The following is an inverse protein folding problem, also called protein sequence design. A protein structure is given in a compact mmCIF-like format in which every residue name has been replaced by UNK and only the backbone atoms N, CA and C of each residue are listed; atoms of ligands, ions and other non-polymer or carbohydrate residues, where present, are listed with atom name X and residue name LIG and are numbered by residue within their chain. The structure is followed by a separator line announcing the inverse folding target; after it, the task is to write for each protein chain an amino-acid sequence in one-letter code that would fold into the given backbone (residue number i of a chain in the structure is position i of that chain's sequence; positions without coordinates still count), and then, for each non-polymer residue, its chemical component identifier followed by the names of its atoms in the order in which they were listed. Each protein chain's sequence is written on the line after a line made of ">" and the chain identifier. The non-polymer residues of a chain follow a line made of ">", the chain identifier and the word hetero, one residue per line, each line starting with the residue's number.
data_IF_850910278097
#
_entry.id   IF_850910278097
#
_cell.length_a   1.000
_cell.length_b   1.000
_cell.length_c   1.000
_cell.angle_alpha   90.00
_cell.angle_beta   90.00
_cell.angle_gamma   90.00
#
_symmetry.space_group_name_H-M   'P 1'
#
loop_
_entity.id
_entity.type
_entity.pdbx_description
1 polymer ?
#
# COMPACT_ATOMS: atom_id res chain seq x y z
N UNK A 1 -18.08 13.75 -6.80
CA UNK A 1 -17.83 12.52 -7.36
C UNK A 1 -17.41 12.56 -8.77
N UNK A 2 -17.52 13.70 -9.39
CA UNK A 2 -17.10 13.71 -11.20
C UNK A 2 -15.46 13.68 -10.79
N UNK A 3 -15.10 14.76 -9.86
CA UNK A 3 -13.46 14.73 -9.90
C UNK A 3 -12.77 13.66 -9.82
N UNK A 4 -13.62 13.08 -9.04
CA UNK A 4 -13.48 11.76 -8.39
C UNK A 4 -12.89 10.79 -9.30
N UNK A 5 -14.17 10.31 -10.23
CA UNK A 5 -14.12 9.58 -11.68
C UNK A 5 -13.26 9.93 -12.53
N UNK A 6 -12.72 11.64 -12.53
CA UNK A 6 -12.01 11.52 -13.50
C UNK A 6 -10.36 11.19 -13.26
N UNK A 7 -9.80 11.34 -11.63
CA UNK A 7 -8.55 10.91 -11.45
C UNK A 7 -8.45 9.55 -11.61
N UNK A 8 -9.52 8.74 -11.40
CA UNK A 8 -9.79 7.24 -11.75
C UNK A 8 -9.48 6.98 -13.35
N UNK A 9 -9.97 7.61 -14.05
CA UNK A 9 -10.09 7.63 -15.73
C UNK A 9 -8.56 7.78 -15.96
N UNK A 10 -7.99 8.76 -15.31
CA UNK A 10 -6.46 9.32 -15.50
C UNK A 10 -5.96 8.18 -15.32
N UNK A 11 -6.14 7.58 -13.76
CA UNK A 11 -4.57 6.35 -13.55
C UNK A 11 -4.95 5.13 -14.24
N UNK A 12 -6.49 5.04 -14.55
CA UNK A 12 -6.75 3.73 -16.00
C UNK A 12 -6.17 3.83 -16.54
N UNK A 13 -5.51 4.83 -17.41
CA UNK A 13 -5.56 5.79 -18.87
C UNK A 13 -6.91 5.43 -20.01
N UNK A 14 -7.91 5.35 -19.33
CA UNK A 14 -8.90 5.40 -19.76
C UNK A 14 -9.03 5.87 -21.63
N UNK A 15 -9.17 5.35 -22.63
CA UNK A 15 -8.95 5.11 -24.26
C UNK A 15 -7.91 5.79 -24.57
N UNK A 16 -6.87 5.98 -23.54
CA UNK A 16 -5.31 6.45 -24.23
C UNK A 16 -5.01 4.76 -25.08
N UNK A 17 -4.28 5.34 -26.20
CA UNK A 17 -3.49 4.31 -26.62
C UNK A 17 -1.73 4.17 -26.64
N UNK A 18 -1.36 2.98 -26.46
CA UNK A 18 0.13 2.90 -26.08
C UNK A 18 1.11 3.30 -27.48
N UNK A 19 2.06 2.96 -27.94
CA UNK A 19 3.06 3.14 -28.89
C UNK A 19 2.40 1.71 -29.91
N UNK A 20 2.07 0.64 -29.88
CA UNK A 20 1.95 -0.36 -30.49
C UNK A 20 0.06 0.01 -30.81
N UNK A 21 -0.64 1.25 -30.71
CA UNK A 21 -2.11 1.33 -30.88
C UNK A 21 -3.34 0.27 -30.57
N UNK A 22 -2.51 -0.33 -28.99
CA UNK A 22 -3.52 -1.03 -28.26
C UNK A 22 -4.35 0.05 -27.24
N UNK A 23 -5.44 -0.22 -27.09
CA UNK A 23 -5.89 0.74 -25.81
C UNK A 23 -5.82 0.05 -24.60
N UNK A 24 -5.00 0.70 -23.88
CA UNK A 24 -4.90 0.96 -22.14
C UNK A 24 -5.86 0.43 -21.08
N UNK A 25 -6.69 1.42 -21.50
CA UNK A 25 -7.78 1.12 -20.22
C UNK A 25 -8.93 1.44 -21.06
N UNK A 26 -10.11 0.42 -20.43
CA UNK A 26 -11.83 1.06 -21.17
C UNK A 26 -12.47 1.24 -19.81
N UNK A 27 -13.34 2.33 -19.86
CA UNK A 27 -14.39 2.31 -18.96
C UNK A 27 -15.80 2.50 -18.92
N UNK A 28 -16.38 1.83 -17.75
CA UNK A 28 -17.72 2.29 -18.30
C UNK A 28 -18.59 2.50 -16.89
N UNK A 29 -19.41 3.29 -17.31
CA UNK A 29 -20.21 3.96 -16.03
C UNK A 29 -21.65 3.73 -16.46
N UNK A 30 -22.55 3.12 -15.22
CA UNK A 30 -24.00 2.95 -14.63
C UNK A 30 -24.27 3.96 -13.56
N UNK A 31 -25.05 4.85 -14.04
CA UNK A 31 -25.67 5.61 -12.95
C UNK A 31 -27.31 5.15 -12.26
N UNK A 32 -27.32 5.21 -10.53
CA UNK A 32 -28.65 4.31 -10.66
C UNK A 32 -29.83 5.30 -9.40
N UNK A 33 -30.69 5.42 -9.09
CA UNK A 33 -31.39 5.60 -8.52
C UNK A 33 -32.73 4.92 -8.10
N UNK A 34 -34.06 5.23 -8.84
CA UNK A 34 -34.90 4.82 -8.74
C UNK A 34 -35.19 3.71 -9.73
N UNK A 35 -34.01 4.14 -10.68
CA UNK A 35 -34.02 3.49 -12.41
C UNK A 35 -32.85 3.67 -12.27
N UNK A 36 -31.96 2.44 -13.14
CA UNK A 36 -30.67 2.38 -13.38
C UNK A 36 -30.68 2.85 -15.34
N UNK A 37 -29.35 3.47 -15.67
CA UNK A 37 -28.77 3.97 -16.90
C UNK A 37 -27.15 3.78 -17.01
N UNK A 38 -26.99 2.70 -18.22
CA UNK A 38 -25.78 3.69 -18.54
C UNK A 38 -25.53 4.16 -19.61
N UNK A 39 -24.61 5.38 -18.68
CA UNK A 39 -23.87 6.40 -19.66
C UNK A 39 -23.23 6.61 -20.46
N UNK A 40 -22.02 5.49 -20.31
CA UNK A 40 -21.10 4.99 -21.59
C UNK A 40 -20.84 3.70 -21.47
N UNK A 41 -20.65 2.45 -21.98
CA UNK A 41 -20.38 1.52 -22.14
C UNK A 41 -18.78 1.45 -22.57
N UNK A 42 -18.00 0.16 -22.45
CA UNK A 42 -16.71 -0.13 -22.52
C UNK A 42 -15.90 -0.18 -24.05
N UNK A 43 -16.86 -0.17 -24.81
CA UNK A 43 -16.61 0.22 -26.23
C UNK A 43 -16.90 1.63 -26.28
N UNK A 44 -17.21 2.42 -26.20
CA UNK A 44 -17.49 3.64 -26.11
C UNK A 44 -16.45 4.48 -25.46
N UNK A 45 -16.08 3.98 -24.35
CA UNK A 45 -14.73 4.73 -24.02
C UNK A 45 -13.35 4.62 -23.94
N UNK A 46 -13.28 3.32 -25.31
CA UNK A 46 -12.14 3.43 -26.20
C UNK A 46 -11.54 4.90 -27.16
N UNK A 47 -12.77 5.76 -26.93
CA UNK A 47 -12.56 6.87 -28.00
C UNK A 47 -11.96 8.07 -26.94
N UNK A 48 -10.85 8.47 -26.64
CA UNK A 48 -9.99 9.26 -26.29
C UNK A 48 -10.86 10.38 -25.72
N UNK A 49 -10.71 10.64 -24.64
CA UNK A 49 -11.85 11.62 -23.84
C UNK A 49 -13.35 11.80 -23.32
N UNK A 50 -13.89 10.60 -24.49
CA UNK A 50 -15.25 10.35 -23.99
C UNK A 50 -15.80 9.38 -22.75
N UNK A 51 -15.25 9.06 -22.24
CA UNK A 51 -15.27 8.74 -20.67
C UNK A 51 -15.09 9.88 -20.06
N UNK A 52 -14.49 10.85 -20.26
CA UNK A 52 -14.19 12.19 -19.59
C UNK A 52 -15.71 13.27 -19.79
N UNK A 53 -16.12 13.31 -21.37
CA UNK A 53 -17.43 13.61 -21.13
C UNK A 53 -18.15 13.08 -21.00
N UNK A 54 -18.46 11.74 -20.81
CA UNK A 54 -19.81 10.69 -19.86
C UNK A 54 -20.10 11.17 -18.29
N UNK A 55 -18.45 11.62 -17.75
CA UNK A 55 -18.49 12.27 -16.32
C UNK A 55 -18.80 13.04 -16.30
N UNK A 56 -18.56 14.33 -17.30
CA UNK A 56 -18.90 15.46 -17.25
C UNK A 56 -20.77 16.23 -17.43
N UNK A 57 -21.14 15.24 -18.38
CA UNK A 57 -22.58 15.27 -18.45
C UNK A 57 -23.25 14.35 -17.24
N UNK A 58 -23.12 13.60 -16.77
CA UNK A 58 -23.40 12.84 -15.23
C UNK A 58 -24.29 14.21 -14.77
N UNK A 59 -25.77 13.88 -14.22
CA UNK A 59 -27.03 14.81 -14.31
C UNK A 59 -26.76 15.14 -12.18
N UNK A 60 -26.90 16.15 -12.39
CA UNK A 60 -26.60 16.77 -11.20
C UNK A 60 -27.11 16.15 -9.99
N UNK A 61 -27.19 16.45 -8.59
CA UNK A 61 -27.42 15.00 -7.28
C UNK A 61 -29.22 14.66 -7.59
N UNK A 62 -29.27 13.65 -8.04
CA UNK A 62 -30.17 12.80 -8.67
C UNK A 62 -31.10 13.11 -7.46
N UNK A 63 -32.32 14.03 -7.79
CA UNK A 63 -33.10 14.55 -7.36
C UNK A 63 -33.34 13.58 -6.40
N UNK A 64 -34.29 13.84 -4.90
CA UNK A 64 -34.54 12.67 -4.18
C UNK A 64 -35.77 11.23 -4.72
N UNK A 65 -34.56 10.27 -4.33
CA UNK A 65 -35.49 8.97 -5.07
C UNK A 65 -34.59 7.56 -3.99
N UNK A 66 -35.07 6.41 -3.73
CA UNK A 66 -34.76 5.56 -3.36
C UNK A 66 -33.13 5.03 -3.85
N UNK A 67 -32.34 4.34 -3.31
CA UNK A 67 -31.26 3.81 -3.77
C UNK A 67 -31.38 2.14 -4.20
N UNK A 68 -31.73 2.13 -5.56
CA UNK A 68 -31.71 1.01 -6.38
C UNK A 68 -30.45 0.05 -6.77
N UNK A 69 -29.68 -0.15 -5.80
CA UNK A 69 -28.03 -0.59 -6.32
C UNK A 69 -28.18 -2.03 -6.76
N UNK A 70 -29.42 -2.44 -6.84
CA UNK A 70 -29.62 -3.91 -7.77
C UNK A 70 -30.08 -3.63 -8.71
N UNK A 71 -30.73 -2.77 -9.50
CA UNK A 71 -31.06 -2.63 -10.37
C UNK A 71 -29.52 -1.78 -11.15
N UNK A 72 -28.85 -1.14 -10.57
CA UNK A 72 -27.62 -0.78 -11.05
C UNK A 72 -26.94 -1.82 -11.27
N UNK A 73 -26.49 -2.66 -10.36
CA UNK A 73 -25.33 -3.94 -10.88
C UNK A 73 -26.49 -5.12 -11.46
N UNK A 74 -27.58 -5.33 -12.01
CA UNK A 74 -28.35 -6.10 -13.05
C UNK A 74 -28.01 -5.44 -14.19
N UNK A 75 -27.95 -3.90 -14.41
CA UNK A 75 -28.29 -3.19 -16.00
C UNK A 75 -26.62 -2.96 -16.00
N UNK A 76 -25.68 -3.42 -15.14
CA UNK A 76 -23.82 -3.51 -15.31
C UNK A 76 -24.06 -4.77 -16.08
N UNK A 77 -24.52 -5.61 -15.44
CA UNK A 77 -23.86 -7.17 -15.57
C UNK A 77 -24.38 -7.25 -16.88
N UNK A 78 -26.06 -7.08 -17.38
CA UNK A 78 -26.61 -7.34 -18.81
C UNK A 78 -26.21 -6.54 -19.78
N UNK A 79 -25.67 -5.45 -19.86
CA UNK A 79 -25.20 -4.15 -20.86
C UNK A 79 -24.07 -3.89 -20.56
N UNK A 80 -23.20 -4.11 -19.80
CA UNK A 80 -21.71 -3.16 -19.45
C UNK A 80 -20.97 -4.82 -19.87
N UNK A 81 -20.80 -5.47 -18.79
CA UNK A 81 -20.20 -7.03 -18.66
C UNK A 81 -20.67 -7.95 -20.00
N UNK A 82 -20.67 -7.18 -21.26
CA UNK A 82 -21.02 -7.79 -21.92
C UNK A 82 -20.07 -7.89 -23.40
N UNK A 83 -19.43 -8.70 -24.11
CA UNK A 83 -18.71 -9.07 -25.24
C UNK A 83 -19.60 -7.63 -26.38
N UNK A 84 -20.26 -7.39 -26.68
CA UNK A 84 -21.19 -6.64 -27.59
C UNK A 84 -20.55 -5.04 -26.89
N UNK A 85 -20.46 -4.43 -25.91
CA UNK A 85 -20.55 -3.34 -25.11
C UNK A 85 -18.88 -3.42 -24.85
N UNK A 86 -17.96 -3.57 -25.29
CA UNK A 86 -16.55 -3.84 -25.41
C UNK A 86 -16.24 -4.78 -23.99
N UNK A 87 -17.07 -6.01 -23.25
CA UNK A 87 -16.01 -6.17 -22.27
C UNK A 87 -15.06 -7.52 -22.89
N UNK A 88 -13.78 -7.86 -22.19
CA UNK A 88 -12.85 -8.43 -22.78
C UNK A 88 -13.05 -10.28 -21.94
N UNK A 89 -13.92 -11.07 -22.38
CA UNK A 89 -14.41 -12.07 -21.47
C UNK A 89 -12.76 -12.61 -21.20
N UNK A 90 -12.47 -13.57 -22.31
CA UNK A 90 -11.23 -14.25 -22.67
C UNK A 90 -9.45 -13.83 -23.19
N UNK A 91 -9.83 -12.82 -22.09
CA UNK A 91 -8.34 -12.01 -22.05
C UNK A 91 -7.76 -11.72 -20.31
N UNK A 92 -6.51 -12.96 -20.25
CA UNK A 92 -5.83 -13.45 -18.84
C UNK A 92 -5.00 -11.88 -18.68
N UNK A 93 -4.93 -11.18 -19.88
CA UNK A 93 -3.69 -10.19 -19.34
C UNK A 93 -5.04 -8.61 -18.55
N UNK A 94 -5.91 -8.77 -19.07
CA UNK A 94 -6.97 -8.02 -18.70
C UNK A 94 -7.27 -7.68 -17.31
N UNK A 95 -7.38 -7.14 -16.31
CA UNK A 95 -7.66 -6.87 -15.00
C UNK A 95 -8.83 -6.32 -15.05
N UNK A 96 -10.11 -6.71 -14.21
CA UNK A 96 -11.15 -6.67 -14.18
C UNK A 96 -11.28 -5.95 -12.57
N UNK A 97 -12.30 -4.82 -13.13
CA UNK A 97 -12.76 -4.31 -11.73
C UNK A 97 -13.95 -3.52 -12.13
N UNK A 98 -14.79 -4.11 -11.27
CA UNK A 98 -15.92 -2.72 -10.44
C UNK A 98 -15.98 -2.00 -9.56
N UNK A 99 -16.23 -0.76 -9.94
CA UNK A 99 -16.38 0.15 -8.66
C UNK A 99 -18.11 0.52 -8.39
N UNK A 100 -18.35 -0.10 -7.23
CA UNK A 100 -19.68 0.51 -6.59
C UNK A 100 -19.89 1.76 -5.79
N UNK A 101 -20.57 2.70 -6.07
CA UNK A 101 -20.21 4.01 -5.26
C UNK A 101 -21.71 4.66 -4.87
N UNK A 102 -22.06 4.22 -3.23
CA UNK A 102 -23.33 4.75 -3.11
C UNK A 102 -23.60 5.75 -1.56
N UNK A 103 -24.44 6.61 -1.43
CA UNK A 103 -24.41 7.46 -0.64
C UNK A 103 -25.31 6.89 0.57
N UNK A 104 -26.23 5.43 0.50
CA UNK A 104 -27.26 5.20 1.10
C UNK A 104 -27.12 3.27 1.18
N UNK A 105 -28.06 2.81 1.77
CA UNK A 105 -28.39 1.36 1.96
C UNK A 105 -29.62 0.98 0.88
N UNK A 106 -29.64 -0.03 0.03
CA UNK A 106 -30.45 -0.59 -1.09
C UNK A 106 -31.40 -0.35 -0.17
N UNK A 107 -32.45 0.15 -1.48
CA UNK A 107 -34.25 -0.11 -0.69
C UNK A 107 -35.13 -0.88 -0.71
N UNK A 108 -35.13 -1.91 0.22
CA UNK A 108 -35.77 -2.81 0.45
C UNK A 108 -37.42 -2.73 0.08
N UNK A 109 -37.98 -1.77 -0.94
CA UNK A 109 -39.05 -1.83 -1.11
C UNK A 109 -39.86 -2.69 -2.53
N UNK A 110 -40.97 -3.42 -2.47
CA UNK A 110 -41.31 -3.74 -3.82
C UNK A 110 -40.70 -4.93 -3.87
N UNK A 111 -40.69 -5.63 -5.29
CA UNK A 111 -39.65 -6.27 -5.66
C UNK A 111 -37.93 -6.24 -5.98
N UNK A 112 -37.16 -6.45 -5.32
CA UNK A 112 -35.79 -6.45 -5.08
C UNK A 112 -34.95 -7.86 -4.92
N UNK A 113 -33.59 -7.50 -5.23
CA UNK A 113 -32.53 -8.25 -5.04
C UNK A 113 -31.60 -8.03 -3.94
N UNK A 114 -31.22 -8.86 -3.26
CA UNK A 114 -30.06 -8.11 -2.29
C UNK A 114 -28.80 -8.17 -3.04
N UNK A 115 -27.97 -6.65 -2.84
CA UNK A 115 -27.07 -6.72 -3.12
C UNK A 115 -25.98 -7.92 -3.01
N UNK A 116 -25.78 -8.79 -2.25
CA UNK A 116 -24.79 -9.71 -1.55
C UNK A 116 -25.31 -10.98 -2.56
N UNK A 117 -26.38 -11.01 -3.36
CA UNK A 117 -26.58 -11.47 -4.69
C UNK A 117 -26.71 -10.73 -6.14
N UNK A 118 -27.17 -9.78 -6.46
CA UNK A 118 -26.79 -8.97 -7.52
C UNK A 118 -25.24 -8.83 -7.68
N UNK A 119 -24.44 -8.83 -6.58
CA UNK A 119 -23.59 -8.87 -6.77
C UNK A 119 -22.12 -9.92 -7.55
N UNK A 120 -22.58 -11.10 -7.22
CA UNK A 120 -22.34 -12.91 -7.84
C UNK A 120 -21.81 -12.70 -8.80
N UNK A 121 -22.75 -12.42 -10.13
CA UNK A 121 -22.05 -12.84 -12.00
C UNK A 121 -20.70 -12.00 -11.96
N UNK A 122 -20.62 -10.84 -11.12
CA UNK A 122 -18.92 -10.36 -11.39
C UNK A 122 -17.94 -10.94 -10.53
N UNK A 123 -18.28 -11.51 -9.27
CA UNK A 123 -17.31 -12.26 -8.78
C UNK A 123 -17.11 -13.82 -10.09
N UNK A 124 -18.03 -14.37 -10.33
CA UNK A 124 -18.06 -15.23 -11.34
C UNK A 124 -17.51 -14.91 -12.66
N UNK A 125 -16.87 -13.81 -12.87
CA UNK A 125 -16.20 -12.94 -14.23
C UNK A 125 -14.69 -12.77 -13.45
N UNK A 126 -14.25 -13.19 -12.37
CA UNK A 126 -13.20 -12.60 -11.78
C UNK A 126 -12.65 -10.98 -11.60
N UNK A 127 -14.17 -10.41 -11.61
CA UNK A 127 -13.83 -8.82 -11.34
C UNK A 127 -13.74 -8.45 -10.17
N UNK A 128 -12.53 -8.10 -9.77
CA UNK A 128 -12.57 -7.44 -8.14
C UNK A 128 -13.04 -6.19 -7.72
N UNK A 129 -14.35 -6.64 -6.65
CA UNK A 129 -15.12 -5.61 -6.41
C UNK A 129 -14.75 -4.29 -5.80
N UNK A 130 -15.03 -3.08 -5.24
CA UNK A 130 -14.59 -1.81 -4.94
C UNK A 130 -16.18 -1.57 -4.54
N UNK A 131 -16.27 -1.34 -2.83
CA UNK A 131 -17.55 -0.83 -2.82
C UNK A 131 -17.37 0.52 -1.44
N UNK A 132 -18.01 1.69 -2.34
CA UNK A 132 -17.11 3.06 -1.83
C UNK A 132 -18.74 3.75 -1.14
N UNK A 133 -19.00 3.31 0.12
CA UNK A 133 -19.87 4.16 0.83
C UNK A 133 -19.75 5.21 1.69
N UNK A 134 -20.24 6.69 1.01
CA UNK A 134 -20.25 8.14 0.83
C UNK A 134 -21.09 8.43 2.58
N UNK A 135 -20.39 9.07 3.55
CA UNK A 135 -21.49 9.35 4.73
C UNK A 135 -22.62 8.63 5.72
N UNK A 136 -22.09 7.62 5.51
CA UNK A 136 -22.46 6.28 6.00
C UNK A 136 -22.23 5.94 7.56
N UNK A 137 -21.97 7.09 8.50
CA UNK A 137 -21.40 6.84 9.86
C UNK A 137 -22.04 5.98 10.71
N UNK A 138 -23.21 6.39 10.52
CA UNK A 138 -24.34 5.98 11.84
C UNK A 138 -25.37 5.15 10.96
N UNK A 139 -25.30 4.42 9.73
CA UNK A 139 -25.85 3.58 8.72
C UNK A 139 -25.08 2.61 9.26
N UNK A 140 -25.77 1.85 9.80
CA UNK A 140 -25.02 0.26 10.31
C UNK A 140 -25.14 -0.69 9.50
N UNK A 141 -26.52 -0.76 8.88
CA UNK A 141 -27.59 -1.57 7.99
C UNK A 141 -26.85 -0.95 6.46
N UNK A 142 -26.57 -0.45 5.92
CA UNK A 142 -26.09 0.41 4.79
C UNK A 142 -24.23 -0.33 5.10
N UNK A 143 -23.85 -0.06 5.51
CA UNK A 143 -22.47 -0.55 6.30
C UNK A 143 -22.21 -2.11 5.66
N UNK A 144 -23.12 -2.43 6.36
CA UNK A 144 -23.39 -3.91 6.22
C UNK A 144 -23.77 -4.40 4.85
N UNK A 145 -24.39 -3.59 3.98
CA UNK A 145 -24.34 -3.83 2.51
C UNK A 145 -23.59 -3.92 1.47
N UNK A 146 -22.54 -2.53 1.72
CA UNK A 146 -21.48 -2.57 1.53
C UNK A 146 -20.57 -3.31 1.45
N UNK A 147 -20.19 -3.74 2.69
CA UNK A 147 -18.93 -4.61 3.04
C UNK A 147 -19.38 -6.10 2.13
N UNK A 148 -21.09 -6.40 2.15
CA UNK A 148 -21.79 -7.49 1.85
C UNK A 148 -21.57 -7.30 0.01
N UNK A 149 -20.76 -6.62 -0.06
CA UNK A 149 -20.76 -6.51 -1.77
C UNK A 149 -19.07 -6.88 -2.32
N UNK A 150 -18.24 -6.91 -1.61
CA UNK A 150 -16.60 -7.37 -1.62
C UNK A 150 -16.19 -8.40 -0.85
N UNK A 151 -15.17 -9.28 -2.00
CA UNK A 151 -14.77 -10.79 -0.99
C UNK A 151 -13.40 -9.98 -0.13
N UNK A 152 -13.19 -9.04 -0.19
CA UNK A 152 -11.80 -8.57 0.28
C UNK A 152 -12.53 -7.19 1.12
N UNK A 153 -11.95 -7.45 2.97
CA UNK A 153 -12.82 -6.34 3.85
C UNK A 153 -12.64 -5.24 3.57
N UNK A 154 -11.19 -5.55 2.78
CA UNK A 154 -10.47 -3.51 2.39
C UNK A 154 -10.94 -3.36 1.22
N UNK A 155 -11.65 -3.90 0.56
CA UNK A 155 -12.10 -3.14 -0.69
C UNK A 155 -13.61 -2.36 -0.61
N UNK A 156 -14.39 -2.67 1.17
CA UNK A 156 -15.11 -1.88 1.56
C UNK A 156 -14.87 -0.08 2.15
N UNK A 157 -15.05 0.56 1.15
CA UNK A 157 -14.33 1.93 1.94
C UNK A 157 -15.16 2.92 2.07
N UNK A 158 -14.89 3.34 3.23
CA UNK A 158 -15.86 3.96 4.27
C UNK A 158 -15.42 5.39 4.06
N UNK A 159 -15.14 6.73 3.08
CA UNK A 159 -14.40 7.87 3.14
C UNK A 159 -14.62 8.94 4.20
N UNK A 160 -13.95 9.09 4.75
CA UNK A 160 -14.33 10.49 5.84
C UNK A 160 -14.70 11.78 5.16
N UNK A 161 -13.69 11.80 4.08
CA UNK A 161 -13.88 12.99 3.40
C UNK A 161 -12.70 12.51 1.54
N UNK A 162 -13.45 13.89 0.58
CA UNK A 162 -13.17 13.48 -0.36
C UNK A 162 -11.60 13.01 -0.54
N UNK A 163 -10.94 13.94 0.08
CA UNK A 163 -9.05 13.84 -0.04
C UNK A 163 -8.94 12.05 0.29
N UNK A 164 -9.38 11.68 1.62
CA UNK A 164 -9.06 10.49 1.79
C UNK A 164 -10.27 9.10 0.94
N UNK A 165 -10.99 9.13 0.10
CA UNK A 165 -11.47 8.90 -0.95
C UNK A 165 -10.35 8.53 -2.02
N UNK A 166 -9.83 9.43 -1.83
CA UNK A 166 -8.63 9.76 -2.94
C UNK A 166 -7.80 9.12 -2.65
N UNK A 167 -7.28 8.62 -1.67
CA UNK A 167 -6.21 8.13 -0.88
C UNK A 167 -6.31 6.85 -1.04
N UNK A 168 -7.37 6.18 -0.20
CA UNK A 168 -7.98 5.24 -0.81
C UNK A 168 -7.82 4.34 -2.04
N UNK A 169 -8.57 5.16 -3.19
CA UNK A 169 -8.39 4.53 -4.41
C UNK A 169 -7.13 4.74 -5.09
N UNK A 170 -6.13 5.44 -4.74
CA UNK A 170 -5.08 5.76 -5.53
C UNK A 170 -4.10 4.47 -4.87
N UNK A 171 -4.26 3.96 -3.96
CA UNK A 171 -3.94 2.47 -2.88
C UNK A 171 -4.56 1.68 -3.86
N UNK A 172 -5.54 1.47 -4.50
CA UNK A 172 -6.11 0.19 -5.34
C UNK A 172 -5.94 0.17 -6.52
N UNK A 173 -5.77 1.60 -6.88
CA UNK A 173 -5.37 1.64 -8.42
C UNK A 173 -4.35 1.36 -8.71
N UNK A 174 -2.79 1.42 -7.94
CA UNK A 174 -1.71 0.55 -7.99
C UNK A 174 -1.44 -0.59 -7.90
N UNK A 175 -2.74 -1.52 -6.99
CA UNK A 175 -2.77 -2.42 -7.05
C UNK A 175 -2.87 -3.00 -8.64
N UNK A 176 -3.80 -2.49 -9.62
CA UNK A 176 -4.01 -3.16 -10.86
C UNK A 176 -3.25 -2.66 -11.90
N UNK A 177 -3.04 -1.69 -11.83
CA UNK A 177 -1.45 -1.07 -12.71
C UNK A 177 -0.08 -1.06 -11.58
N UNK A 178 0.27 -2.12 -11.73
CA UNK A 178 1.47 -2.59 -10.83
C UNK A 178 2.79 -1.81 -11.71
N UNK A 179 3.06 -0.19 -11.02
CA UNK A 179 4.14 0.26 -11.72
C UNK A 179 5.49 -0.89 -11.61
N UNK A 180 6.60 -1.04 -12.11
CA UNK A 180 7.82 -2.02 -12.20
C UNK A 180 7.85 -1.99 -10.72
N UNK A 181 8.47 -3.03 -9.96
CA UNK A 181 9.36 -3.07 -8.70
C UNK A 181 10.80 -1.86 -8.86
N UNK A 182 10.90 -1.52 -8.00
CA UNK A 182 12.02 -0.09 -8.32
C UNK A 182 13.48 -0.79 -7.80
N UNK A 183 12.99 -1.62 -6.63
CA UNK A 183 14.24 -2.06 -5.86
C UNK A 183 15.05 -3.29 -7.09
N UNK A 184 15.99 -2.94 -7.29
CA UNK A 184 16.60 -3.93 -8.37
C UNK A 184 16.85 -3.06 -9.86
N UNK A 185 16.08 -2.49 -9.92
CA UNK A 185 16.18 -1.08 -10.79
C UNK A 185 16.97 0.11 -10.88
N UNK A 186 17.22 0.71 -12.35
CA UNK A 186 17.72 2.02 -12.04
C UNK A 186 17.22 2.98 -11.46
N UNK A 187 15.86 2.93 -10.76
CA UNK A 187 15.69 4.15 -9.82
C UNK A 187 16.02 3.18 -8.41
N UNK A 188 16.29 2.65 -7.93
CA UNK A 188 17.02 2.47 -6.45
C UNK A 188 18.20 3.27 -6.17
N UNK A 189 17.67 4.41 -5.70
CA UNK A 189 18.69 5.17 -4.75
C UNK A 189 19.01 4.86 -3.45
N UNK A 190 18.90 3.68 -2.33
CA UNK A 190 19.17 3.46 -1.56
C UNK A 190 20.91 3.09 -1.58
N UNK A 191 21.67 3.22 -0.87
CA UNK A 191 22.89 2.95 -0.02
C UNK A 191 23.23 1.51 -0.68
N UNK A 192 24.61 1.56 -2.03
CA UNK A 192 24.68 0.72 -2.92
C UNK A 192 24.48 -0.79 -2.03
N UNK A 193 25.85 -0.51 -1.08
CA UNK A 193 26.52 -1.86 -0.45
C UNK A 193 25.69 -1.93 1.07
N UNK A 194 25.46 -0.98 1.55
CA UNK A 194 25.02 -0.89 3.62
C UNK A 194 23.64 -0.69 3.61
N UNK A 195 22.77 -0.44 2.38
CA UNK A 195 21.51 -0.80 2.86
C UNK A 195 20.14 -1.97 2.47
N UNK A 196 19.36 -1.94 2.49
CA UNK A 196 18.59 -2.95 1.81
C UNK A 196 17.00 -1.54 1.28
N UNK A 197 16.83 -2.78 0.38
CA UNK A 197 15.96 -1.56 -0.77
C UNK A 197 14.97 -3.14 -0.64
N UNK A 198 13.84 -2.50 0.15
CA UNK A 198 12.40 -3.00 0.15
C UNK A 198 11.35 -2.52 -0.60
N UNK A 199 10.33 -2.90 -1.48
CA UNK A 199 9.40 -2.14 -2.13
C UNK A 199 8.17 -2.89 -1.04
N UNK A 200 7.19 -1.40 -1.01
CA UNK A 200 6.75 -1.47 -0.08
C UNK A 200 5.37 -1.02 -0.40
N UNK A 201 5.53 -0.56 -1.56
CA UNK A 201 3.90 -1.01 -2.37
C UNK A 201 4.36 -0.33 -4.25
N UNK A 202 3.76 -0.19 -5.20
CA UNK A 202 3.35 0.26 -6.45
C UNK A 202 4.33 1.43 -6.41
N UNK A 203 5.70 1.59 -7.10
CA UNK A 203 6.24 3.38 -7.38
C UNK A 203 6.07 3.78 -5.40
N UNK A 204 6.67 2.56 -4.69
CA UNK A 204 7.01 2.93 -3.43
C UNK A 204 8.24 2.46 -3.22
N UNK A 205 8.95 2.23 -2.47
CA UNK A 205 10.05 1.56 -1.32
C UNK A 205 10.77 2.29 -0.69
N UNK A 206 11.55 1.58 0.40
CA UNK A 206 12.34 2.17 1.68
C UNK A 206 13.45 1.30 1.67
N UNK A 207 14.59 2.61 1.86
CA UNK A 207 15.54 2.12 2.09
C UNK A 207 15.99 1.55 3.49
N UNK A 208 16.46 0.77 4.11
CA UNK A 208 16.71 0.51 5.21
C UNK A 208 18.30 -0.12 5.78
N UNK A 209 19.03 0.94 6.54
CA UNK A 209 20.28 0.73 6.63
C UNK A 209 20.45 -0.76 7.19
N UNK A 210 21.37 -1.70 6.79
CA UNK A 210 21.86 -2.93 7.20
C UNK A 210 22.45 -2.91 8.70
N UNK A 211 22.11 -4.05 9.23
CA UNK A 211 22.52 -4.09 10.86
C UNK A 211 24.19 -3.66 11.01
N UNK A 212 23.88 -2.76 11.84
CA UNK A 212 25.54 -2.35 12.26
C UNK A 212 25.88 -0.98 11.39
N UNK A 213 24.68 -0.36 10.60
CA UNK A 213 24.67 0.66 10.27
C UNK A 213 24.11 1.54 10.60
N UNK A 214 23.49 3.06 10.73
CA UNK A 214 22.56 3.69 10.79
C UNK A 214 22.68 4.98 9.96
N UNK A 215 21.09 5.77 9.73
CA UNK A 215 21.28 6.62 8.99
C UNK A 215 20.04 6.86 7.92
N UNK A 216 19.33 7.10 6.66
CA UNK A 216 18.57 7.29 6.74
C UNK A 216 18.00 6.49 5.15
N UNK A 217 19.03 5.24 4.74
CA UNK A 217 18.79 4.24 4.35
C UNK A 217 19.27 4.22 2.62
N UNK A 218 19.42 5.70 2.23
CA UNK A 218 20.44 6.30 1.36
C UNK A 218 21.53 6.65 1.60
N UNK A 219 21.58 7.14 2.94
CA UNK A 219 22.96 7.53 3.53
C UNK A 219 23.21 6.74 4.89
N UNK A 220 24.22 6.02 4.40
CA UNK A 220 24.27 4.98 6.37
C UNK A 220 25.64 4.88 6.59
N UNK A 221 26.22 5.41 7.76
CA UNK A 221 27.19 5.22 8.59
C UNK A 221 27.32 3.96 9.48
N UNK A 222 28.68 3.78 9.81
CA UNK A 222 28.82 2.72 10.68
C UNK A 222 28.74 3.08 12.28
N UNK A 223 27.53 2.20 13.11
CA UNK A 223 26.82 2.62 14.21
C UNK A 223 28.06 2.61 15.08
N UNK A 224 28.84 3.44 15.56
CA UNK A 224 29.71 3.63 16.63
C UNK A 224 29.10 3.09 18.32
N UNK A 225 29.40 2.27 18.86
CA UNK A 225 28.41 1.94 20.62
C UNK A 225 29.95 2.54 21.32
N UNK A 226 31.41 2.71 20.70
CA UNK A 226 32.09 3.91 21.87
C UNK A 226 31.64 5.33 22.23
N UNK A 227 31.24 5.10 23.89
CA UNK A 227 30.64 7.05 23.64
C UNK A 227 28.97 7.02 24.00
N UNK A 228 28.94 5.87 23.27
CA UNK A 228 27.34 5.81 23.44
C UNK A 228 26.77 4.91 25.18
N UNK A 229 25.44 4.93 25.91
CA UNK A 229 25.02 4.31 26.49
C UNK A 229 25.17 2.92 26.43
N UNK A 230 25.57 2.04 25.27
CA UNK A 230 25.81 0.77 24.96
C UNK A 230 26.90 0.39 25.20
N UNK A 231 28.54 1.13 25.35
CA UNK A 231 29.59 1.15 25.69
C UNK A 231 29.53 0.06 27.11
N UNK A 232 29.31 -0.78 27.46
CA UNK A 232 29.85 -1.90 28.92
C UNK A 232 31.04 -1.57 29.64
N UNK A 233 31.82 -1.15 28.77
CA UNK A 233 33.39 -1.28 28.76
C UNK A 233 33.65 -0.69 30.76
N UNK A 234 34.59 -1.78 31.60
CA UNK A 234 34.86 -0.81 32.77
C UNK A 234 35.47 0.57 32.53
N UNK A 235 35.18 1.30 33.94
CA UNK A 235 35.64 2.76 33.74
C UNK A 235 37.12 2.41 33.83
N UNK A 236 37.85 1.15 34.04
CA UNK A 236 39.22 1.58 34.18
C UNK A 236 40.02 0.93 32.74
N UNK A 237 38.71 0.45 31.53
CA UNK A 237 39.21 0.53 30.22
C UNK A 237 38.54 0.81 29.29
N UNK A 238 39.52 1.16 28.17
CA UNK A 238 39.39 1.97 27.06
C UNK A 238 38.52 1.01 26.19
N UNK A 239 37.33 1.76 25.55
CA UNK A 239 36.82 1.55 24.25
C UNK A 239 37.25 1.64 23.04
N UNK A 240 37.38 0.92 22.40
CA UNK A 240 37.71 0.64 21.31
C UNK A 240 36.69 0.27 19.53
N UNK A 241 36.04 1.32 18.33
CA UNK A 241 35.21 0.69 18.06
C UNK A 241 35.82 -0.55 16.63
N UNK A 242 35.58 -1.81 16.53
CA UNK A 242 36.28 -2.29 15.88
C UNK A 242 35.20 -2.76 14.22
N UNK A 243 34.49 -2.52 14.48
CA UNK A 243 33.72 -2.48 12.80
C UNK A 243 31.96 -2.38 13.34
N UNK A 244 31.18 -2.51 12.25
CA UNK A 244 29.51 -2.36 12.52
C UNK A 244 28.87 -2.63 13.82
N UNK A 245 28.66 -1.59 14.44
CA UNK A 245 28.48 -2.18 16.06
C UNK A 245 29.44 -3.17 16.58
N UNK A 246 30.39 -3.21 16.31
CA UNK A 246 31.49 -3.61 17.35
C UNK A 246 32.34 -3.18 18.04
N UNK A 247 32.60 -3.54 18.91
CA UNK A 247 33.58 -2.84 19.90
C UNK A 247 34.44 -3.94 20.57
N UNK A 248 35.24 -3.04 21.28
CA UNK A 248 36.39 -3.71 22.18
C UNK A 248 36.95 -3.02 23.19
N UNK A 249 36.26 -3.61 24.35
CA UNK A 249 36.91 -3.01 25.53
C UNK A 249 38.40 -3.53 25.90
N UNK A 250 39.45 -2.58 26.34
CA UNK A 250 40.68 -2.85 26.44
C UNK A 250 41.37 -2.37 28.00
N UNK A 251 41.78 -3.30 29.33
CA UNK A 251 41.92 -2.49 30.48
C UNK A 251 43.63 -1.70 30.45
N UNK A 252 43.00 -0.21 30.96
CA UNK A 252 43.91 0.37 30.78
C UNK A 252 45.48 0.17 31.81
N UNK A 253 46.57 0.64 31.36
CA UNK A 253 47.92 0.36 31.86
C UNK A 253 47.82 0.25 33.34
N UNK A 254 48.27 -0.79 33.70
CA UNK A 254 47.95 -1.07 35.13
C UNK A 254 47.12 -1.57 35.79
N UNK A 255 46.02 -2.25 34.49
CA UNK A 255 44.98 -3.42 35.01
C UNK A 255 45.05 -4.35 34.30
N UNK A 256 44.12 -5.88 34.61
CA UNK A 256 44.20 -6.95 34.40
C UNK A 256 42.86 -6.93 34.26
N UNK A 257 42.42 -8.11 32.96
CA UNK A 257 41.09 -8.44 33.02
C UNK A 257 40.50 -8.76 31.29
N UNK A 258 39.23 -8.58 31.27
CA UNK A 258 38.71 -8.54 29.98
C UNK A 258 37.48 -7.09 29.62
N UNK A 259 38.60 -6.54 29.89
CA UNK A 259 37.99 -5.13 29.73
C UNK A 259 36.60 -4.86 30.45
N UNK A 260 35.59 -5.68 30.38
CA UNK A 260 34.33 -5.16 31.58
C UNK A 260 34.67 -5.26 32.82
N UNK A 261 35.69 -5.94 33.32
CA UNK A 261 35.56 -6.31 34.42
C UNK A 261 37.56 -5.93 34.41
N UNK A 262 38.09 -4.87 34.82
CA UNK A 262 39.27 -4.71 35.12
C UNK A 262 40.23 -4.33 36.64
N UNK A 263 40.94 -5.43 37.23
CA UNK A 263 41.23 -5.37 38.63
C UNK A 263 43.13 -4.87 38.27
N UNK A 264 43.15 -4.50 39.43
CA UNK A 264 44.61 -3.36 39.79
C UNK A 264 45.53 -4.46 39.79
N UNK A 265 47.06 -4.52 38.29
CA UNK A 265 48.01 -5.50 38.51
C UNK A 265 48.79 -5.41 40.35
N UNK A 266 48.20 -6.61 40.76
CA UNK A 266 49.64 -6.42 41.82
C UNK A 266 50.69 -6.88 41.86
N UNK A 267 51.41 -6.08 41.90
CA UNK A 267 53.26 -6.00 42.16
C UNK A 267 53.49 -6.83 43.12
N UNK A 268 54.03 -8.02 43.36
CA UNK A 268 54.75 -8.58 44.01
C UNK A 268 56.18 -7.70 43.79
N UNK A 269 56.60 -7.32 45.57
CA UNK A 269 57.72 -7.04 45.66
C UNK A 269 58.41 -8.01 45.87
N UNK A 270 59.78 -8.95 45.09
CA UNK A 270 59.57 -9.79 45.50
C UNK A 270 60.86 -9.71 46.86
N UNK A 271 60.97 -9.80 48.17
CA UNK A 271 61.86 -9.65 49.29
C UNK A 271 62.70 -10.53 49.08
N UNK A 272 64.04 -10.56 48.47
CA UNK A 272 65.09 -11.59 48.85
C UNK A 272 64.93 -11.87 50.57
N UNK A 273 65.19 -13.00 50.64
CA UNK A 273 65.09 -13.42 52.09
C UNK A 273 66.13 -14.71 52.16
N UNK A 274 67.34 -14.20 52.49
CA UNK A 274 68.30 -15.64 52.92
C UNK A 274 69.65 -16.06 52.26
N UNK A 275 70.40 -15.66 52.77
CA UNK A 275 71.62 -16.62 52.49
C UNK A 275 72.37 -16.81 54.17
N UNK A 276 72.16 -18.22 54.37
CA UNK A 276 72.80 -18.28 56.02
C UNK A 276 74.10 -18.67 55.57
N UNK A 277 74.46 -17.96 57.28
CA UNK A 277 76.17 -18.32 57.16
C UNK A 277 76.19 -20.06 57.75
N UNK A 278 77.82 -20.18 57.61
CA UNK A 278 78.66 -21.60 57.81
C UNK A 278 79.44 -21.55 57.95
N UNK A 279 79.88 -21.66 58.98
CA UNK A 279 81.28 -21.78 59.96
C UNK A 279 81.70 -20.90 60.54
#
# INVERSE_FOLDING_TARGET
>A
MKRFLKVVSDKLQIGVENDDGEIIGQGAMVTFSEEATVRINLQGSRIAGTFDDAVDNLPGPLLGGRTKTDLGLNLADTEVAQTSAGYREDDDDVKRMLMVITDGGQTKGGSYVPVSQAILPFFERDMEVFAVGVGLEDDQEARGEIRAMVQVSQNAIFPDSYTDLINQVNAFVRRFCPEPPICGGENDDCHPTLATCTDTGPGEYQCTCKPGYVGNGKTCAVENICGTERDDCHEHATCANTGPAQYKCTCNEGYTGNGKNCEGKKFRKTTNKNIILNN
#
